data_IF_948204528989
#
_entry.id   IF_948204528989
#
_cell.length_a   1.000
_cell.length_b   1.000
_cell.length_c   1.000
_cell.angle_alpha   90.00
_cell.angle_beta   90.00
_cell.angle_gamma   90.00
#
_symmetry.space_group_name_H-M   'P 1'
#
loop_
_entity.id
_entity.type
_entity.pdbx_description
1 polymer ?
#
# COMPACT_ATOMS: atom_id res chain seq x y z
N UNK A 1 12.36 12.90 -3.05
CA UNK A 1 12.98 12.69 -2.00
C UNK A 1 13.16 11.55 -1.48
N UNK A 2 12.42 10.70 -1.47
CA UNK A 2 12.72 8.91 -1.00
C UNK A 2 13.41 8.40 -2.27
N UNK A 3 12.80 8.24 -3.51
CA UNK A 3 13.66 7.71 -5.11
C UNK A 3 14.98 8.08 -4.47
N UNK A 4 15.51 9.73 -4.54
CA UNK A 4 16.92 9.48 -4.49
C UNK A 4 17.49 9.23 -3.37
N UNK A 5 16.93 9.46 -2.15
CA UNK A 5 17.62 8.89 -0.99
C UNK A 5 17.96 7.63 -0.84
N UNK A 6 17.30 6.51 -2.22
CA UNK A 6 17.00 5.31 -1.99
C UNK A 6 18.42 5.19 -3.06
N UNK A 7 18.71 5.65 -3.72
CA UNK A 7 19.58 6.03 -5.26
C UNK A 7 19.00 5.33 -6.32
N UNK A 8 17.56 5.50 -6.41
CA UNK A 8 16.81 4.42 -7.57
C UNK A 8 16.09 5.44 -8.46
N UNK A 9 16.47 6.99 -8.46
CA UNK A 9 16.48 7.99 -9.12
C UNK A 9 17.10 8.98 -8.81
N UNK A 10 17.13 9.65 -9.97
CA UNK A 10 18.79 11.01 -10.00
C UNK A 10 18.31 12.50 -9.71
N UNK A 11 18.75 13.17 -9.17
CA UNK A 11 18.45 14.12 -9.11
C UNK A 11 18.01 15.46 -9.65
N UNK A 12 18.37 15.37 -10.81
CA UNK A 12 17.36 15.93 -12.60
C UNK A 12 16.42 15.06 -13.05
N UNK A 13 15.74 13.98 -12.59
CA UNK A 13 14.48 13.70 -12.91
C UNK A 13 13.09 14.17 -12.43
N UNK A 14 12.30 14.65 -12.91
CA UNK A 14 11.22 14.98 -12.51
C UNK A 14 10.46 13.93 -11.60
N UNK A 15 9.70 14.75 -10.41
CA UNK A 15 8.92 14.14 -9.41
C UNK A 15 8.28 12.87 -9.81
N UNK A 16 7.37 12.66 -10.83
CA UNK A 16 6.24 11.54 -11.43
C UNK A 16 7.29 10.80 -11.76
N UNK A 17 8.55 11.08 -12.66
CA UNK A 17 9.29 9.93 -12.74
C UNK A 17 10.27 8.68 -11.82
N UNK A 18 10.62 10.25 -10.79
CA UNK A 18 11.00 9.39 -9.58
C UNK A 18 10.57 8.99 -8.66
N UNK A 19 8.93 9.01 -8.73
CA UNK A 19 7.85 8.18 -8.07
C UNK A 19 7.68 6.96 -8.42
N UNK A 20 7.06 7.25 -9.92
CA UNK A 20 7.19 5.63 -10.66
C UNK A 20 8.49 4.72 -10.20
N UNK A 21 9.77 5.37 -10.05
CA UNK A 21 11.03 4.48 -9.87
C UNK A 21 11.28 3.61 -8.38
N UNK A 22 10.35 4.76 -7.80
CA UNK A 22 10.39 4.41 -6.07
C UNK A 22 9.22 2.98 -6.02
N UNK A 23 7.65 3.17 -6.71
CA UNK A 23 7.34 1.91 -6.42
C UNK A 23 7.41 0.89 -7.28
N UNK A 24 8.47 1.03 -8.34
CA UNK A 24 8.77 0.06 -9.01
C UNK A 24 9.41 -0.65 -8.02
N UNK A 25 10.88 -0.15 -7.48
CA UNK A 25 11.79 -0.40 -6.61
C UNK A 25 11.03 -1.17 -5.31
N UNK A 26 10.12 -0.69 -4.71
CA UNK A 26 9.50 -1.30 -3.80
C UNK A 26 8.91 -2.64 -3.76
N UNK A 27 8.02 -2.57 -5.01
CA UNK A 27 7.53 -3.81 -5.66
C UNK A 27 8.81 -5.12 -6.10
N UNK A 28 9.91 -4.38 -6.78
CA UNK A 28 11.24 -5.25 -6.52
C UNK A 28 11.89 -5.98 -5.49
N UNK A 29 11.63 -5.17 -4.25
CA UNK A 29 11.95 -5.79 -2.59
C UNK A 29 10.97 -6.66 -2.32
N UNK A 30 9.86 -6.47 -2.46
CA UNK A 30 8.91 -7.24 -2.03
C UNK A 30 9.27 -8.93 -2.58
N UNK A 31 9.64 -8.68 -3.57
CA UNK A 31 9.52 -10.08 -4.29
C UNK A 31 10.74 -10.70 -3.55
N UNK A 32 11.88 -10.00 -4.14
CA UNK A 32 13.50 -9.68 -3.17
C UNK A 32 13.38 -10.29 -1.95
N UNK A 33 12.34 -9.95 -1.24
CA UNK A 33 12.13 -10.40 0.29
C UNK A 33 11.05 -11.56 0.69
N UNK A 34 10.82 -11.83 -1.05
CA UNK A 34 9.47 -12.90 -0.52
C UNK A 34 7.97 -12.58 0.19
N UNK A 35 7.72 -11.31 -0.18
CA UNK A 35 6.88 -10.48 1.17
C UNK A 35 5.34 -11.35 0.43
N UNK A 36 4.68 -12.05 0.58
CA UNK A 36 3.31 -12.49 -0.15
C UNK A 36 1.93 -11.38 -0.21
N UNK A 37 1.24 -11.43 -1.24
CA UNK A 37 -0.43 -10.85 -0.87
C UNK A 37 -0.72 -11.62 0.37
N UNK A 38 -1.81 -10.76 0.87
CA UNK A 38 -2.39 -11.90 1.27
C UNK A 38 -3.33 -13.22 1.14
N UNK A 39 -3.47 -13.35 -0.44
CA UNK A 39 -4.10 -14.45 -1.47
C UNK A 39 -2.98 -15.56 -1.13
N UNK A 40 -1.69 -14.57 -1.44
CA UNK A 40 -0.17 -16.11 -1.63
C UNK A 40 0.05 -16.17 -0.14
N UNK A 41 -0.32 -15.75 0.90
CA UNK A 41 -0.13 -15.94 2.14
C UNK A 41 -1.04 -16.82 2.50
N UNK A 42 -2.26 -16.91 1.61
CA UNK A 42 -3.11 -18.42 2.11
C UNK A 42 -4.21 -17.66 2.58
N UNK A 43 -5.18 -16.34 2.58
CA UNK A 43 -5.82 -15.89 3.66
C UNK A 43 -7.20 -15.94 2.51
N UNK A 44 -8.21 -17.03 3.29
CA UNK A 44 -9.42 -17.13 2.59
C UNK A 44 -10.09 -15.75 1.85
N UNK A 45 -10.62 -15.82 0.96
CA UNK A 45 -11.32 -14.30 -0.08
C UNK A 45 -12.10 -14.50 0.61
N UNK A 46 -13.16 -15.49 0.96
CA UNK A 46 -14.65 -14.83 1.32
C UNK A 46 -14.48 -14.69 3.06
N UNK A 47 -13.49 -14.84 4.03
CA UNK A 47 -13.57 -14.52 5.41
C UNK A 47 -12.75 -13.13 4.83
N UNK A 48 -11.52 -12.77 4.11
CA UNK A 48 -11.17 -12.24 3.95
C UNK A 48 -11.91 -10.37 3.66
N UNK A 49 -13.00 -10.79 2.74
CA UNK A 49 -13.87 -9.72 1.91
C UNK A 49 -15.43 -9.20 3.19
N UNK A 50 -15.40 -10.33 4.14
CA UNK A 50 -16.36 -10.52 5.18
C UNK A 50 -15.81 -9.34 6.59
N UNK A 51 -14.80 -9.50 6.47
CA UNK A 51 -13.73 -8.58 7.40
C UNK A 51 -13.41 -7.46 7.35
N UNK A 52 -13.71 -6.91 5.45
CA UNK A 52 -13.20 -5.56 5.27
C UNK A 52 -13.71 -4.37 5.74
N UNK A 53 -14.81 -4.49 6.60
CA UNK A 53 -15.62 -3.49 6.76
C UNK A 53 -15.08 -3.34 8.55
N UNK A 54 -15.05 -4.69 9.10
CA UNK A 54 -14.43 -3.91 10.50
C UNK A 54 -12.73 -4.13 10.81
N UNK A 55 -12.09 -4.34 9.47
CA UNK A 55 -10.62 -3.59 9.57
C UNK A 55 -10.55 -2.39 8.47
N UNK A 56 -11.67 -1.61 8.22
CA UNK A 56 -11.58 -0.05 7.57
C UNK A 56 -12.09 0.70 8.80
N UNK A 57 -13.15 0.12 9.19
CA UNK A 57 -13.31 0.71 10.99
C UNK A 57 -12.38 1.13 11.64
N UNK A 58 -11.42 -0.15 12.15
CA UNK A 58 -10.33 -0.45 12.77
C UNK A 58 -9.54 0.43 12.28
N UNK A 59 -8.96 0.65 11.16
CA UNK A 59 -7.83 1.49 10.17
C UNK A 59 -8.45 2.82 10.75
N UNK A 60 -8.94 3.63 10.58
CA UNK A 60 -10.12 5.07 11.19
C UNK A 60 -9.57 5.21 12.59
N UNK A 61 -10.62 3.77 13.64
CA UNK A 61 -10.08 4.52 14.90
C UNK A 61 -8.89 4.13 15.40
N UNK A 62 -8.09 3.93 14.94
CA UNK A 62 -6.36 4.16 14.92
C UNK A 62 -5.61 5.86 15.04
N UNK A 63 -6.66 6.69 14.27
CA UNK A 63 -6.31 7.60 14.44
C UNK A 63 -5.36 8.16 13.37
N UNK A 64 -4.32 7.18 13.04
CA UNK A 64 -3.35 7.14 12.09
C UNK A 64 -3.96 8.13 10.54
N UNK A 65 -5.67 7.43 10.21
CA UNK A 65 -5.16 8.03 8.92
C UNK A 65 -5.78 9.22 9.13
N UNK A 66 -5.75 9.94 10.24
CA UNK A 66 -5.83 11.60 10.38
C UNK A 66 -4.61 12.30 9.82
N UNK A 67 -3.72 11.45 9.56
CA UNK A 67 -2.30 11.89 9.47
C UNK A 67 -2.06 11.81 8.19
N UNK A 68 -2.87 11.35 6.90
CA UNK A 68 -2.80 10.96 5.77
C UNK A 68 -3.12 12.16 4.98
N UNK A 69 -1.87 12.81 3.87
CA UNK A 69 -2.67 13.82 3.48
C UNK A 69 -3.62 13.64 2.58
N UNK A 70 -3.97 12.76 2.04
CA UNK A 70 -5.58 12.57 1.65
C UNK A 70 -6.09 11.93 2.98
N UNK A 71 -7.13 12.48 3.65
CA UNK A 71 -7.74 11.70 4.79
C UNK A 71 -8.94 10.67 4.10
N UNK A 72 -8.72 9.43 4.14
CA UNK A 72 -9.43 8.66 3.77
C UNK A 72 -10.86 8.53 4.37
N UNK A 73 -11.84 7.67 3.45
CA UNK A 73 -13.16 7.32 3.85
C UNK A 73 -13.15 5.62 4.09
N UNK A 74 -13.73 5.32 4.92
CA UNK A 74 -14.08 3.43 5.06
C UNK A 74 -14.15 2.96 3.89
N UNK A 75 -14.95 3.53 2.62
CA UNK A 75 -15.01 2.89 1.78
C UNK A 75 -13.73 2.47 0.66
N UNK A 76 -13.03 3.87 1.18
CA UNK A 76 -11.62 3.94 0.34
C UNK A 76 -10.53 2.99 0.66
N UNK A 77 -10.73 2.87 1.69
CA UNK A 77 -9.96 1.97 2.67
C UNK A 77 -9.97 0.80 2.08
N UNK A 78 -11.68 0.29 2.16
CA UNK A 78 -12.12 -0.95 1.68
C UNK A 78 -11.60 -1.39 0.52
N UNK A 79 -11.70 -0.36 -0.55
CA UNK A 79 -10.73 -0.45 -1.74
C UNK A 79 -9.51 -0.79 -1.85
N UNK A 80 -8.94 0.19 -1.34
CA UNK A 80 -7.70 -0.57 -0.90
C UNK A 80 -6.98 -1.85 -0.69
N UNK A 81 -8.05 -1.99 0.44
CA UNK A 81 -7.37 -3.83 0.95
C UNK A 81 -8.26 -4.71 -0.13
N UNK A 82 -9.10 -4.08 -0.95
CA UNK A 82 -9.57 -5.17 -2.05
C UNK A 82 -8.48 -5.33 -3.42
N UNK A 83 -7.62 -4.03 -3.42
CA UNK A 83 -6.65 -4.66 -4.43
C UNK A 83 -5.34 -4.49 -3.78
N UNK A 84 -4.69 -5.00 -2.26
CA UNK A 84 -4.16 -5.22 -2.22
C UNK A 84 -4.15 -6.91 -2.04
N UNK A 85 -5.37 -7.64 -1.96
CA UNK A 85 -5.76 -9.13 -1.62
C UNK A 85 -5.10 -10.27 -2.90
N UNK A 86 -4.87 -9.72 -3.88
CA UNK A 86 -4.45 -10.25 -4.80
C UNK A 86 -2.77 -10.10 -5.26
#
# INVERSE_FOLDING_TARGET
ACARAMGVAEEGEGSQAAVARLIDELRRLNEDLKVPSPQAYGIDRARYEELLPTMASQALGSGSPANNPRIPTADEIIDLYRRVYA
#
